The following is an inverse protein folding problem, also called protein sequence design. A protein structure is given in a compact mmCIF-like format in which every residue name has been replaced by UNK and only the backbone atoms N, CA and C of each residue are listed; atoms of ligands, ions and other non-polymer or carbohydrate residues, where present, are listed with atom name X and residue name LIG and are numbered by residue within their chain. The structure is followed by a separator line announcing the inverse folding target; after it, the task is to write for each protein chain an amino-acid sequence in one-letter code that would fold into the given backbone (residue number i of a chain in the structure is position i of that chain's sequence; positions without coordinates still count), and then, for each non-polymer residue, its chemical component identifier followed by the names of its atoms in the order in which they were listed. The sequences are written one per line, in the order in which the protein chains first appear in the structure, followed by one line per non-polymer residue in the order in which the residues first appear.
data_IF_229021597029
#
_entry.id   IF_229021597029
#
_cell.length_a   1.000
_cell.length_b   1.000
_cell.length_c   1.000
_cell.angle_alpha   90.00
_cell.angle_beta   90.00
_cell.angle_gamma   90.00
#
_symmetry.space_group_name_H-M   'P 1'
#
loop_
_entity.id
_entity.type
_entity.pdbx_description
1 polymer ?
#
# COMPACT_ATOMS: atom_id res chain seq x y z
N UNK A 1 51.28 -4.93 17.09
CA UNK A 1 50.22 -3.42 16.47
C UNK A 1 49.22 -4.37 16.32
N UNK A 2 48.53 -4.90 16.95
CA UNK A 2 47.11 -6.22 15.99
C UNK A 2 46.02 -6.15 16.57
N UNK A 3 45.88 -5.16 17.48
CA UNK A 3 44.40 -4.97 18.41
C UNK A 3 43.61 -4.20 17.73
N UNK A 4 44.03 -3.13 16.74
CA UNK A 4 43.17 -2.56 16.09
C UNK A 4 42.65 -2.72 14.58
N UNK A 5 42.94 -3.84 14.35
CA UNK A 5 42.31 -4.14 13.08
C UNK A 5 41.10 -5.09 13.03
N UNK A 6 40.83 -5.87 14.73
CA UNK A 6 39.53 -6.09 14.67
C UNK A 6 38.12 -5.41 14.89
N UNK A 7 38.64 -4.31 15.62
CA UNK A 7 37.11 -3.29 15.95
C UNK A 7 37.11 -2.73 14.78
N UNK A 8 37.78 -2.98 13.77
CA UNK A 8 36.83 -1.99 12.49
C UNK A 8 36.09 -2.43 11.47
N UNK A 9 36.41 -4.44 11.81
CA UNK A 9 35.69 -5.08 11.13
C UNK A 9 34.43 -5.47 11.76
N UNK A 10 34.41 -5.31 13.02
CA UNK A 10 33.42 -5.39 13.71
C UNK A 10 31.83 -3.88 14.06
N UNK A 11 32.72 -3.20 13.71
CA UNK A 11 32.06 -2.15 13.43
C UNK A 11 31.63 -1.75 11.76
N UNK A 12 32.19 -2.12 10.97
CA UNK A 12 31.08 -2.29 9.77
C UNK A 12 30.43 -3.37 9.49
N UNK A 13 30.74 -4.49 10.07
CA UNK A 13 28.97 -5.45 10.56
C UNK A 13 28.08 -5.08 11.32
N UNK A 14 28.59 -4.18 12.38
CA UNK A 14 27.44 -3.86 13.43
C UNK A 14 27.01 -2.75 12.35
N UNK A 15 27.57 -2.25 11.61
CA UNK A 15 26.88 -0.38 11.01
C UNK A 15 26.00 -1.35 9.69
N UNK A 16 26.96 -2.23 8.98
CA UNK A 16 25.44 -3.01 7.69
C UNK A 16 24.61 -3.79 8.48
N UNK A 17 24.77 -4.46 9.37
CA UNK A 17 23.65 -5.17 10.45
C UNK A 17 22.37 -4.00 10.84
N UNK A 18 22.70 -3.34 11.11
CA UNK A 18 22.05 -1.62 11.57
C UNK A 18 21.49 -0.68 10.47
N UNK A 19 22.23 -1.17 9.24
CA UNK A 19 21.52 -0.53 8.14
C UNK A 19 20.46 -1.65 7.56
N UNK A 20 20.54 -2.81 7.67
CA UNK A 20 20.04 -4.10 6.91
C UNK A 20 18.59 -4.17 7.67
N UNK A 21 18.57 -3.75 9.16
CA UNK A 21 17.78 -3.74 10.01
C UNK A 21 16.39 -2.64 10.03
N UNK A 22 16.54 -1.74 9.52
CA UNK A 22 15.40 -0.56 9.65
C UNK A 22 14.54 -0.83 8.12
N UNK A 23 14.64 -1.68 7.44
CA UNK A 23 13.63 -2.18 6.66
C UNK A 23 12.46 -3.08 6.54
N UNK A 24 12.15 -3.31 8.00
CA UNK A 24 10.74 -4.68 7.79
C UNK A 24 9.91 -3.48 7.53
N UNK A 25 9.60 -3.30 6.58
CA UNK A 25 8.24 -2.89 6.46
C UNK A 25 6.94 -3.90 6.65
N UNK A 26 6.19 -3.88 7.66
CA UNK A 26 5.46 -4.77 8.12
C UNK A 26 4.36 -4.81 7.12
N UNK A 27 3.67 -5.96 5.92
CA UNK A 27 2.87 -5.64 5.11
C UNK A 27 1.33 -5.52 5.93
N UNK A 28 0.67 -4.59 6.13
CA UNK A 28 -0.34 -3.78 6.04
C UNK A 28 -1.60 -5.19 5.02
N UNK A 29 -1.41 -6.36 5.25
CA UNK A 29 -2.69 -7.11 4.53
C UNK A 29 -3.88 -7.14 5.72
N UNK A 30 -4.25 -6.05 5.49
CA UNK A 30 -5.89 -5.86 5.59
C UNK A 30 -6.63 -6.17 4.67
N UNK A 31 -7.27 -7.53 4.87
CA UNK A 31 -7.64 -7.78 3.59
C UNK A 31 -9.54 -7.95 3.66
N UNK A 32 -10.45 -7.16 3.26
CA UNK A 32 -11.72 -7.03 3.59
C UNK A 32 -12.03 -7.91 1.69
N UNK A 33 -12.16 -8.71 1.79
CA UNK A 33 -12.53 -9.28 0.33
C UNK A 33 -14.40 -9.45 0.86
N UNK A 34 -14.56 -8.23 0.67
CA UNK A 34 -15.99 -8.26 -0.12
C UNK A 34 -16.50 -8.81 -2.02
N UNK A 35 -16.97 -10.31 -1.93
CA UNK A 35 -16.52 -10.60 -3.43
C UNK A 35 -17.26 -9.83 -4.31
N UNK A 36 -16.38 -9.08 -5.17
CA UNK A 36 -16.83 -7.79 -6.56
C UNK A 36 -16.60 -6.73 -6.04
N UNK A 37 -16.03 -6.11 -4.93
CA UNK A 37 -15.46 -5.34 -4.85
C UNK A 37 -14.08 -4.69 -4.88
N UNK A 38 -13.42 -3.90 -5.79
CA UNK A 38 -12.07 -3.53 -5.94
C UNK A 38 -11.83 -2.47 -4.78
N UNK A 39 -11.10 -2.43 -3.70
CA UNK A 39 -10.27 -1.54 -3.21
C UNK A 39 -8.44 -1.08 -3.32
N UNK A 40 -8.58 -0.11 -3.48
CA UNK A 40 -7.20 0.59 -3.65
C UNK A 40 -6.61 1.15 -1.66
N UNK A 41 -5.46 0.33 -1.46
CA UNK A 41 -5.31 1.00 -0.17
C UNK A 41 -3.68 1.59 -0.38
N UNK A 42 -3.03 3.09 -0.06
CA UNK A 42 -2.10 3.55 0.28
C UNK A 42 -1.51 3.15 1.64
N UNK A 43 -0.17 2.36 1.82
CA UNK A 43 0.27 2.68 3.46
C UNK A 43 0.69 3.65 3.79
N UNK A 44 0.27 3.72 5.50
CA UNK A 44 0.85 5.22 5.91
C UNK A 44 0.14 4.83 7.05
N UNK A 45 0.66 5.68 8.28
CA UNK A 45 0.53 6.05 9.71
C UNK A 45 -0.90 5.86 9.79
N UNK A 46 -1.82 6.81 9.04
CA UNK A 46 -3.11 7.15 9.24
C UNK A 46 -3.86 7.20 7.65
N UNK A 47 -4.92 6.45 7.49
CA UNK A 47 -5.65 5.69 6.58
C UNK A 47 -6.71 6.87 6.51
N UNK A 48 -7.49 7.28 5.39
CA UNK A 48 -7.99 7.98 4.83
C UNK A 48 -9.06 7.33 3.70
N UNK A 49 -9.78 6.75 4.00
CA UNK A 49 -11.20 6.30 2.98
C UNK A 49 -11.60 6.94 2.07
N UNK A 50 -12.31 6.72 1.03
CA UNK A 50 -13.39 7.63 0.12
C UNK A 50 -14.08 6.16 -0.49
N UNK A 51 -15.24 7.08 -1.22
CA UNK A 51 -16.59 5.72 -1.95
C UNK A 51 -16.46 6.47 -3.23
N UNK A 52 -15.73 6.43 -3.92
CA UNK A 52 -15.41 6.70 -5.62
C UNK A 52 -16.17 6.06 -6.18
N UNK A 53 -17.86 6.90 -7.37
CA UNK A 53 -18.82 6.66 -8.15
C UNK A 53 -17.81 5.84 -9.20
N UNK A 54 -17.07 4.84 -9.33
CA UNK A 54 -16.29 4.10 -10.64
C UNK A 54 -17.06 3.23 -11.31
N UNK A 55 -18.39 3.07 -10.86
CA UNK A 55 -19.08 2.73 -11.95
C UNK A 55 -20.74 3.54 -12.06
N UNK A 56 -21.24 3.13 -12.91
CA UNK A 56 -22.58 3.19 -13.09
C UNK A 56 -23.40 2.55 -12.27
N UNK A 57 -24.63 3.16 -12.24
CA UNK A 57 -25.51 2.05 -11.28
C UNK A 57 -26.20 0.94 -11.68
N UNK A 58 -26.12 0.13 -11.25
CA UNK A 58 -26.55 -1.54 -12.00
C UNK A 58 -27.96 -1.18 -12.53
N UNK A 59 -28.11 -2.70 -13.45
CA UNK A 59 -29.53 -2.58 -14.11
C UNK A 59 -30.31 -3.54 -12.73
N UNK A 60 -31.58 -3.78 -13.45
CA UNK A 60 -32.55 -3.94 -12.45
C UNK A 60 -32.33 -5.20 -12.44
N UNK A 61 -31.65 -6.37 -13.82
CA UNK A 61 -31.84 -7.67 -14.02
C UNK A 61 -30.73 -8.61 -13.60
N UNK A 62 -29.90 -7.50 -12.37
CA UNK A 62 -28.81 -8.40 -11.80
C UNK A 62 -27.80 -8.09 -11.33
N UNK A 63 -27.11 -7.31 -11.96
CA UNK A 63 -25.77 -6.50 -11.55
C UNK A 63 -26.25 -5.27 -10.68
N UNK A 64 -25.07 -5.19 -9.92
CA UNK A 64 -25.03 -4.14 -9.04
C UNK A 64 -24.47 -2.94 -9.40
N UNK A 65 -23.22 -3.05 -10.68
CA UNK A 65 -22.71 -2.17 -11.57
C UNK A 65 -22.53 -2.00 -12.49
N UNK A 66 -22.98 -0.82 -13.02
CA UNK A 66 -22.98 -0.47 -14.74
C UNK A 66 -21.40 -0.53 -15.12
N UNK A 67 -21.41 0.68 -15.86
CA UNK A 67 -20.23 0.45 -17.37
C UNK A 67 -19.45 1.87 -16.43
N UNK A 68 -17.54 1.17 -16.42
CA UNK A 68 -16.33 2.46 -15.63
C UNK A 68 -16.64 3.53 -16.08
N UNK A 69 -16.86 4.82 -15.23
CA UNK A 69 -16.92 6.27 -15.93
C UNK A 69 -16.00 6.85 -15.33
N UNK A 70 -15.02 7.14 -16.51
CA UNK A 70 -13.43 7.74 -16.30
C UNK A 70 -13.33 9.26 -15.94
N UNK A 71 -14.11 9.82 -16.05
CA UNK A 71 -13.90 11.15 -15.97
C UNK A 71 -14.82 11.98 -15.03
N UNK A 72 -15.76 10.94 -14.31
CA UNK A 72 -16.49 11.56 -13.04
C UNK A 72 -16.56 10.59 -11.91
N UNK A 73 -16.22 9.25 -12.00
CA UNK A 73 -14.92 7.95 -10.47
C UNK A 73 -13.94 7.98 -10.79
N UNK A 74 -13.04 7.60 -11.87
CA UNK A 74 -11.65 7.51 -12.05
C UNK A 74 -10.78 8.41 -11.79
N UNK A 75 -11.06 9.82 -12.50
CA UNK A 75 -10.42 11.08 -12.29
C UNK A 75 -10.64 11.75 -10.96
N UNK A 76 -11.57 11.30 -9.99
CA UNK A 76 -11.68 11.45 -8.69
C UNK A 76 -10.89 10.63 -7.98
N UNK A 77 -11.10 9.56 -8.33
CA UNK A 77 -9.74 8.79 -7.57
C UNK A 77 -8.81 9.11 -7.50
N UNK A 78 -8.24 9.54 -8.69
CA UNK A 78 -6.80 9.25 -9.17
C UNK A 78 -6.46 10.86 -8.33
N UNK A 79 -7.70 11.89 -7.83
CA UNK A 79 -7.01 12.89 -7.23
C UNK A 79 -6.85 13.06 -5.77
N UNK A 80 -7.00 11.52 -5.55
CA UNK A 80 -7.07 11.27 -3.80
C UNK A 80 -5.68 10.77 -3.65
N UNK A 81 -5.25 9.95 -4.73
CA UNK A 81 -4.14 9.14 -5.10
C UNK A 81 -2.75 9.84 -4.82
#
# INVERSE_FOLDING_TARGET
MTISQRTKGLCVVALLVLLSGWCRSEPLTDGYEHENVLSIRLAGDIVIGGLFPVHEDGSAEGSHCGQVKPDKGIQRMEAML
#
